data_IF_856440103775
#
_entry.id   IF_856440103775
#
_cell.length_a   1.000
_cell.length_b   1.000
_cell.length_c   1.000
_cell.angle_alpha   90.00
_cell.angle_beta   90.00
_cell.angle_gamma   90.00
#
_symmetry.space_group_name_H-M   'P 1'
#
loop_
_entity.id
_entity.type
_entity.pdbx_description
1 polymer ?
#
# COMPACT_ATOMS: atom_id res chain seq x y z
N UNK A 1 -6.83 -14.90 -13.06
CA UNK A 1 -5.88 -15.01 -12.68
C UNK A 1 -4.49 -15.14 -11.76
N UNK A 2 -3.46 -16.40 -11.79
CA UNK A 2 -3.11 -17.16 -10.22
C UNK A 2 -1.99 -16.04 -9.90
N UNK A 3 -2.41 -14.75 -9.28
CA UNK A 3 -1.53 -13.60 -8.26
C UNK A 3 -1.95 -13.96 -6.97
N UNK A 4 -1.58 -13.53 -6.07
CA UNK A 4 -1.88 -13.83 -4.90
C UNK A 4 -1.92 -12.58 -4.39
N UNK A 5 -1.31 -11.36 -4.74
CA UNK A 5 -1.71 -10.10 -5.09
C UNK A 5 -1.62 -9.14 -5.86
N UNK A 6 -1.47 -7.85 -5.17
CA UNK A 6 -2.03 -6.80 -6.23
C UNK A 6 -1.34 -5.69 -5.23
N UNK A 7 -0.81 -4.43 -6.38
CA UNK A 7 -0.21 -3.33 -5.34
C UNK A 7 -1.18 -2.11 -6.27
N UNK A 8 -1.83 -1.28 -5.42
CA UNK A 8 -2.23 -0.30 -5.90
C UNK A 8 -1.22 0.77 -5.53
N UNK A 9 -0.75 1.91 -6.75
CA UNK A 9 -0.18 2.92 -6.67
C UNK A 9 -0.88 4.09 -6.41
N UNK A 10 -0.42 4.79 -5.30
CA UNK A 10 -0.50 6.17 -4.63
C UNK A 10 0.31 7.31 -4.46
N UNK A 11 1.42 6.12 -4.89
CA UNK A 11 2.68 7.49 -4.78
C UNK A 11 2.76 8.46 -6.15
N UNK A 12 2.76 7.76 -7.42
CA UNK A 12 2.59 8.40 -8.93
C UNK A 12 1.50 7.95 -9.51
N UNK A 13 0.34 7.54 -9.59
CA UNK A 13 -1.14 7.11 -9.73
C UNK A 13 -1.65 8.37 -9.65
N UNK A 14 -2.72 8.72 -10.54
CA UNK A 14 -3.42 9.98 -10.50
C UNK A 14 -4.88 9.61 -9.27
N UNK A 15 -4.85 8.26 -8.76
CA UNK A 15 -5.85 8.05 -8.31
C UNK A 15 -5.98 8.61 -6.85
N UNK A 16 -7.78 8.68 -6.88
CA UNK A 16 -8.27 9.52 -5.42
C UNK A 16 -8.27 8.30 -4.55
N UNK A 17 -8.95 8.82 -3.11
CA UNK A 17 -8.68 7.75 -2.09
C UNK A 17 -10.03 6.67 -2.55
N UNK A 18 -11.06 7.27 -2.86
CA UNK A 18 -12.41 6.59 -3.39
C UNK A 18 -12.25 5.45 -4.57
N UNK A 19 -10.97 5.93 -5.42
CA UNK A 19 -10.68 5.57 -6.83
C UNK A 19 -10.11 3.98 -6.23
N UNK A 20 -8.74 4.00 -5.49
CA UNK A 20 -8.15 3.10 -4.75
C UNK A 20 -8.95 2.42 -3.50
N UNK A 21 -9.76 2.70 -3.15
CA UNK A 21 -10.62 2.46 -2.32
C UNK A 21 -11.59 0.96 -2.84
N UNK A 22 -12.59 1.52 -4.27
CA UNK A 22 -12.80 0.78 -5.33
C UNK A 22 -11.53 -0.47 -5.41
N UNK A 23 -10.28 -0.14 -6.17
CA UNK A 23 -9.70 -1.16 -6.61
C UNK A 23 -9.27 -2.07 -5.32
N UNK A 24 -8.92 -1.72 -3.99
CA UNK A 24 -9.28 -2.86 -3.21
C UNK A 24 -10.11 -3.32 -2.91
N UNK A 25 -11.42 -3.33 -3.21
CA UNK A 25 -12.59 -4.22 -3.10
C UNK A 25 -12.45 -5.32 -4.45
N UNK A 26 -11.95 -4.20 -5.89
CA UNK A 26 -11.57 -5.20 -6.80
C UNK A 26 -11.02 -6.42 -6.58
N UNK A 27 -10.33 -6.03 -5.97
CA UNK A 27 -8.81 -7.02 -5.51
C UNK A 27 -9.26 -8.18 -4.41
N UNK A 28 -10.06 -7.62 -3.01
CA UNK A 28 -10.88 -8.52 -2.66
C UNK A 28 -11.51 -9.32 -3.37
N UNK A 29 -12.65 -9.20 -4.12
CA UNK A 29 -13.77 -10.18 -4.87
C UNK A 29 -12.78 -11.15 -5.95
N UNK A 30 -11.39 -10.69 -6.32
CA UNK A 30 -11.00 -12.19 -6.93
C UNK A 30 -10.22 -12.46 -6.41
N UNK A 31 -9.85 -12.53 -4.87
CA UNK A 31 -9.05 -13.21 -3.92
C UNK A 31 -7.88 -12.90 -3.78
N UNK A 32 -7.62 -11.47 -4.11
CA UNK A 32 -6.15 -10.92 -4.38
C UNK A 32 -6.30 -10.15 -2.87
N UNK A 33 -4.44 -10.46 -2.48
CA UNK A 33 -4.37 -9.33 -1.10
C UNK A 33 -3.92 -8.11 -1.49
N UNK A 34 -4.50 -7.05 -1.20
CA UNK A 34 -4.35 -5.80 -2.05
C UNK A 34 -3.29 -4.77 -0.92
N UNK A 35 -1.92 -5.05 -1.38
CA UNK A 35 -1.24 -3.80 -0.96
C UNK A 35 -1.30 -2.30 -1.72
N UNK A 36 -1.19 -1.44 -0.72
CA UNK A 36 -1.20 0.05 -1.16
C UNK A 36 -0.06 0.26 -1.21
N UNK A 37 0.69 1.47 -2.00
CA UNK A 37 2.00 1.95 -2.33
C UNK A 37 1.56 4.05 -2.22
N UNK A 38 2.28 4.27 -1.07
CA UNK A 38 1.85 5.32 -0.35
C UNK A 38 3.42 6.81 -0.79
N UNK A 39 2.50 7.63 -0.92
CA UNK A 39 4.41 8.70 -0.94
C UNK A 39 5.01 8.96 0.10
N UNK A 40 4.49 8.81 1.37
CA UNK A 40 5.26 8.66 2.26
C UNK A 40 4.53 8.23 4.07
N UNK A 41 5.64 7.92 5.09
CA UNK A 41 5.17 7.29 6.13
C UNK A 41 4.17 8.69 6.55
N UNK A 42 2.93 7.76 6.95
CA UNK A 42 1.42 9.13 7.41
C UNK A 42 0.34 8.27 7.73
N UNK A 43 -0.01 9.33 8.90
CA UNK A 43 -2.03 8.53 9.95
C UNK A 43 -2.17 8.46 8.21
N UNK A 44 -2.22 9.38 7.13
CA UNK A 44 -3.52 8.73 5.76
C UNK A 44 -2.93 7.23 5.69
N UNK A 45 -2.27 6.07 5.75
CA UNK A 45 -1.78 5.12 5.75
C UNK A 45 -2.91 4.41 6.47
N UNK A 46 -3.37 4.43 7.22
CA UNK A 46 -4.47 4.16 8.90
C UNK A 46 -6.05 3.94 7.94
N UNK A 47 -6.16 4.84 7.30
CA UNK A 47 -7.65 5.15 6.06
C UNK A 47 -7.60 4.33 4.82
N UNK A 48 -6.44 4.16 4.19
CA UNK A 48 -6.60 2.58 3.81
C UNK A 48 -6.10 1.25 4.62
N UNK A 49 -5.78 1.17 5.16
CA UNK A 49 -5.81 -0.32 6.18
C UNK A 49 -7.39 -0.10 6.91
N UNK A 50 -8.13 0.69 7.27
CA UNK A 50 -10.08 0.75 7.39
C UNK A 50 -10.79 0.30 6.20
N UNK A 51 -10.13 0.49 5.04
CA UNK A 51 -10.59 0.85 3.70
C UNK A 51 -10.21 -0.69 3.28
N UNK A 52 -9.79 -1.82 4.09
CA UNK A 52 -9.29 -3.27 3.41
C UNK A 52 -7.79 -3.63 2.64
N UNK A 53 -7.03 -2.43 2.86
CA UNK A 53 -5.96 -2.25 2.34
C UNK A 53 -5.41 -3.06 3.48
N UNK A 54 -4.25 -4.76 2.97
CA UNK A 54 -3.98 -5.36 3.50
C UNK A 54 -2.14 -5.50 3.82
N UNK A 55 -1.90 -4.09 3.05
CA UNK A 55 -0.56 -3.96 3.78
C UNK A 55 -0.01 -2.69 2.76
N UNK A 56 0.50 -1.96 3.36
CA UNK A 56 1.62 -0.36 2.62
C UNK A 56 2.94 -1.07 2.31
N UNK A 57 3.08 -0.18 1.34
CA UNK A 57 4.42 0.24 0.51
C UNK A 57 5.09 1.54 0.69
N UNK A 58 6.25 1.39 1.63
CA UNK A 58 6.44 2.86 2.06
C UNK A 58 7.84 3.39 1.04
N UNK A 59 7.92 3.72 0.32
CA UNK A 59 9.08 4.04 -0.42
C UNK A 59 10.19 5.04 -0.06
N UNK A 60 11.43 5.24 -0.69
CA UNK A 60 12.27 5.70 -0.23
C UNK A 60 12.98 5.80 0.97
N UNK A 61 13.35 4.76 1.64
CA UNK A 61 13.80 4.02 2.42
C UNK A 61 15.46 3.74 2.21
N UNK A 62 16.27 4.55 2.95
CA UNK A 62 17.63 3.96 2.21
C UNK A 62 18.57 3.72 2.74
N UNK A 63 18.16 4.22 3.98
CA UNK A 63 18.90 3.55 5.33
C UNK A 63 18.24 2.68 6.51
N UNK A 64 18.82 1.50 6.92
CA UNK A 64 18.66 1.15 8.06
C UNK A 64 17.82 1.55 9.30
N UNK A 65 18.40 2.60 10.03
CA UNK A 65 17.50 3.07 10.51
C UNK A 65 16.28 4.01 10.19
N UNK A 66 15.61 4.22 8.97
CA UNK A 66 14.27 4.45 8.69
C UNK A 66 13.72 3.19 7.98
N UNK A 67 14.37 1.97 7.99
CA UNK A 67 13.67 0.82 7.65
C UNK A 67 13.10 0.37 9.70
N UNK A 68 13.77 0.49 10.57
CA UNK A 68 13.73 0.15 11.59
C UNK A 68 12.61 1.10 12.39
N UNK A 69 12.69 2.09 12.06
CA UNK A 69 11.38 3.63 12.76
C UNK A 69 10.30 3.17 11.82
N UNK A 70 10.35 2.38 10.48
CA UNK A 70 8.54 1.76 9.92
C UNK A 70 8.36 0.74 10.62
N UNK A 71 7.03 0.96 11.19
CA UNK A 71 6.21 -0.41 11.31
C UNK A 71 6.96 -1.76 10.32
N UNK A 72 6.57 -2.57 10.82
CA UNK A 72 7.03 -4.01 9.70
C UNK A 72 6.02 -4.08 8.93
N UNK A 73 6.78 -3.07 7.38
CA UNK A 73 5.46 -3.02 6.44
C UNK A 73 6.14 -3.24 5.47
N UNK A 74 5.94 -3.70 4.01
CA UNK A 74 6.95 -4.04 2.48
C UNK A 74 7.70 -2.70 2.49
N UNK A 75 8.92 -3.00 2.47
CA UNK A 75 9.54 -1.31 2.38
C UNK A 75 10.47 -2.30 1.33
N UNK A 76 10.58 -0.72 0.13
CA UNK A 76 10.97 -0.53 -1.01
C UNK A 76 12.40 -0.11 -1.08
N UNK A 77 13.42 -0.32 -0.88
CA UNK A 77 14.71 0.32 -1.09
C UNK A 77 14.87 0.21 -2.52
N UNK A 78 15.45 1.51 -2.90
CA UNK A 78 15.61 2.13 -4.33
C UNK A 78 16.87 2.01 -4.41
#
# INVERSE_FOLDING_TARGET
>A
MGFDWVWIDCEHGSSNDSEAENMIRAAELYDLTPIVRFQSFSFYILRFLDRGAQGPIVPHISNKSEAEASPKLLTIIH
#
